data_IF_581417226187
#
_entry.id   IF_581417226187
#
_cell.length_a   1.000
_cell.length_b   1.000
_cell.length_c   1.000
_cell.angle_alpha   90.00
_cell.angle_beta   90.00
_cell.angle_gamma   90.00
#
_symmetry.space_group_name_H-M   'P 1'
#
loop_
_entity.id
_entity.type
_entity.pdbx_description
1 polymer ?
#
# COMPACT_ATOMS: atom_id res chain seq x y z
N UNK A 1 11.75 2.71 -7.09
CA UNK A 1 11.32 1.32 -6.61
C UNK A 1 11.21 1.42 -4.91
N UNK A 2 10.74 1.03 -4.11
CA UNK A 2 10.64 1.56 -2.45
C UNK A 2 10.05 0.89 -1.54
N UNK A 3 9.89 0.49 -0.17
CA UNK A 3 9.58 -0.73 0.69
C UNK A 3 8.78 0.26 1.54
N UNK A 4 7.61 0.95 1.78
CA UNK A 4 6.59 1.80 2.55
C UNK A 4 6.10 1.35 3.47
N UNK A 5 5.84 1.87 5.13
CA UNK A 5 5.59 1.26 5.69
C UNK A 5 4.17 2.28 6.33
N UNK A 6 3.14 2.43 6.13
CA UNK A 6 1.93 2.88 6.65
C UNK A 6 1.90 3.21 7.61
N UNK A 7 2.41 4.79 7.77
CA UNK A 7 2.52 5.70 9.24
C UNK A 7 0.71 6.54 9.51
N UNK A 8 0.04 6.45 8.30
CA UNK A 8 -1.10 7.61 9.03
C UNK A 8 -2.24 7.00 8.07
N UNK A 9 -3.39 7.10 8.40
CA UNK A 9 -4.46 6.68 7.43
C UNK A 9 -5.67 7.61 7.70
N UNK A 10 -6.54 8.81 7.22
CA UNK A 10 -7.38 9.23 7.45
C UNK A 10 -9.01 8.92 6.39
N UNK A 11 -9.92 8.71 6.65
CA UNK A 11 -11.23 8.26 5.78
C UNK A 11 -11.90 9.66 5.98
N UNK A 12 -12.14 10.36 5.02
CA UNK A 12 -13.23 11.53 4.61
C UNK A 12 -14.17 11.54 5.57
N UNK A 13 -15.13 10.09 5.89
CA UNK A 13 -16.27 10.57 6.34
C UNK A 13 -16.91 9.29 7.53
N UNK A 14 -15.72 9.07 8.18
CA UNK A 14 -15.46 8.28 9.30
C UNK A 14 -14.36 8.29 10.39
N UNK A 15 -14.57 8.39 11.66
CA UNK A 15 -13.03 8.39 12.36
C UNK A 15 -12.24 6.81 11.34
N UNK A 16 -11.18 6.21 11.10
CA UNK A 16 -10.71 5.57 10.91
C UNK A 16 -10.75 4.90 11.82
N UNK A 17 -10.77 3.21 12.52
CA UNK A 17 -10.66 3.11 13.27
C UNK A 17 -8.89 2.69 12.83
N UNK A 18 -8.51 2.38 13.94
CA UNK A 18 -6.86 2.39 13.97
C UNK A 18 -6.48 1.11 12.99
N UNK A 19 -5.81 1.66 11.66
CA UNK A 19 -5.43 0.40 10.88
C UNK A 19 -4.39 -0.11 11.53
N UNK A 20 -3.99 -1.27 11.30
CA UNK A 20 -2.98 -2.23 11.44
C UNK A 20 -1.95 -1.56 10.69
N UNK A 21 -0.69 -1.73 11.55
CA UNK A 21 0.73 -1.56 10.70
C UNK A 21 0.65 -1.85 9.60
N UNK A 22 0.79 -1.39 8.65
CA UNK A 22 0.38 -2.07 7.16
C UNK A 22 2.35 -1.39 6.07
N UNK A 23 2.37 -2.50 5.88
CA UNK A 23 3.94 -2.76 4.67
C UNK A 23 3.48 -2.93 3.50
N UNK A 24 3.69 -2.33 2.49
CA UNK A 24 3.50 -1.40 1.03
C UNK A 24 5.09 -1.77 0.11
N UNK A 25 4.80 -2.41 -0.51
CA UNK A 25 6.51 -2.73 -1.43
C UNK A 25 6.11 -2.80 -3.19
N UNK A 26 6.43 -1.46 -3.25
CA UNK A 26 6.27 -1.10 -4.88
C UNK A 26 7.65 -0.99 -5.70
N UNK A 27 7.52 -2.10 -6.85
CA UNK A 27 8.42 -2.27 -7.57
C UNK A 27 8.02 -2.01 -8.92
N UNK A 28 8.36 -3.15 -9.76
CA UNK A 28 7.17 -3.28 -10.83
C UNK A 28 5.89 -4.14 -10.62
N UNK A 29 5.45 -4.15 -9.52
CA UNK A 29 4.38 -4.75 -8.86
C UNK A 29 3.90 -4.18 -7.71
N UNK A 30 2.90 -3.84 -7.08
CA UNK A 30 2.31 -3.58 -5.51
C UNK A 30 2.36 -5.02 -5.01
N UNK A 31 3.03 -5.18 -3.87
CA UNK A 31 2.59 -6.00 -2.78
C UNK A 31 2.46 -5.42 -1.84
N UNK A 32 1.59 -5.61 -0.70
CA UNK A 32 1.78 -5.40 0.43
C UNK A 32 0.84 -6.65 1.33
N UNK A 33 1.05 -5.87 2.87
CA UNK A 33 0.33 -6.75 3.81
C UNK A 33 -0.10 -5.81 5.45
N UNK A 34 -1.06 -6.41 5.61
CA UNK A 34 -1.83 -5.51 7.07
C UNK A 34 -2.06 -6.75 8.01
N UNK A 35 -1.65 -7.16 9.14
CA UNK A 35 -2.01 -7.99 10.17
C UNK A 35 -0.80 -8.99 9.41
N UNK A 36 -1.77 -9.92 9.23
CA UNK A 36 -1.61 -11.44 8.85
C UNK A 36 -2.08 -11.59 7.67
N UNK A 37 -2.98 -10.33 6.72
CA UNK A 37 -3.34 -10.87 5.66
C UNK A 37 -2.49 -9.79 4.29
N UNK A 38 -2.25 -10.43 2.93
CA UNK A 38 -1.26 -9.82 1.96
C UNK A 38 -2.14 -9.75 0.51
N UNK A 39 -1.69 -8.93 -0.08
CA UNK A 39 -2.15 -8.52 -1.26
C UNK A 39 -1.05 -8.05 -2.53
N UNK A 40 -1.67 -8.40 -4.06
CA UNK A 40 -0.71 -7.99 -4.56
C UNK A 40 -1.73 -7.44 -6.01
N UNK A 41 -0.83 -6.98 -7.28
CA UNK A 41 -1.14 -6.16 -7.99
C UNK A 41 -0.42 -5.27 -8.44
N UNK A 42 -1.14 -4.59 -9.66
CA UNK A 42 -0.16 -3.51 -10.40
C UNK A 42 -0.43 -2.19 -10.30
N UNK A 43 0.61 -0.69 -10.35
CA UNK A 43 0.59 -0.03 -10.39
C UNK A 43 1.33 0.50 -11.64
N UNK A 44 0.33 1.49 -11.71
CA UNK A 44 0.58 2.52 -12.93
C UNK A 44 0.56 4.14 -12.28
N UNK A 45 1.74 4.47 -12.90
CA UNK A 45 1.98 6.16 -12.26
C UNK A 45 2.37 6.72 -12.83
N UNK A 46 1.79 8.22 -13.05
CA UNK A 46 2.53 9.34 -14.02
C UNK A 46 2.23 10.50 -13.45
N UNK A 47 2.56 12.22 -13.75
CA UNK A 47 2.11 13.18 -13.74
C UNK A 47 1.24 13.57 -12.29
N UNK A 48 1.47 13.29 -11.18
CA UNK A 48 1.10 12.92 -9.87
C UNK A 48 -0.45 12.09 -9.64
N UNK A 49 -0.74 11.39 -11.39
CA UNK A 49 -1.88 10.14 -11.15
C UNK A 49 -1.35 9.22 -10.54
N UNK A 50 -1.84 8.39 -9.94
CA UNK A 50 -1.92 6.64 -9.58
C UNK A 50 -3.49 6.12 -10.26
N UNK A 51 -2.73 4.48 -10.15
CA UNK A 51 -3.92 3.74 -10.68
C UNK A 51 -3.45 2.51 -9.69
N UNK A 52 -3.69 2.12 -9.15
CA UNK A 52 -4.13 0.84 -8.25
C UNK A 52 -4.50 -0.44 -8.80
N UNK A 53 -4.26 -1.26 -9.26
CA UNK A 53 -5.31 -2.94 -8.99
C UNK A 53 -4.89 -3.56 -7.99
N UNK A 54 -5.47 -4.03 -7.18
CA UNK A 54 -4.63 -4.80 -5.98
C UNK A 54 -5.53 -6.02 -5.49
N UNK A 55 -5.61 -7.15 -5.72
CA UNK A 55 -6.65 -7.94 -5.06
C UNK A 55 -5.60 -8.77 -3.66
N UNK A 56 -6.55 -9.13 -3.07
CA UNK A 56 -6.26 -10.32 -1.30
C UNK A 56 -5.63 -11.49 -2.00
N UNK A 57 -4.55 -11.82 -1.75
CA UNK A 57 -4.32 -13.17 -1.95
C UNK A 57 -4.92 -14.44 -0.93
N UNK A 58 -5.04 -15.30 -1.05
CA UNK A 58 -5.88 -16.60 -0.33
C UNK A 58 -4.94 -16.47 0.86
N UNK A 59 -5.82 -16.67 2.11
CA UNK A 59 -4.78 -16.69 3.36
C UNK A 59 -4.34 -17.84 3.35
N UNK A 60 -2.76 -18.10 4.06
CA UNK A 60 -2.33 -19.38 4.01
C UNK A 60 -2.85 -20.35 5.43
N UNK A 61 -3.38 -21.42 4.95
CA UNK A 61 -4.34 -22.41 5.67
C UNK A 61 -3.32 -22.46 6.80
N UNK A 62 -2.38 -22.31 7.21
CA UNK A 62 -1.20 -22.86 8.22
C UNK A 62 -1.15 -21.60 9.16
N UNK A 63 -1.93 -20.46 8.89
CA UNK A 63 -1.88 -19.04 9.25
C UNK A 63 -3.17 -18.26 9.87
N UNK A 64 -3.49 -18.88 11.04
CA UNK A 64 -4.27 -18.65 11.95
C UNK A 64 -4.68 -17.23 12.01
N UNK A 65 -5.04 -16.28 10.66
CA UNK A 65 -5.36 -14.98 10.60
C UNK A 65 -6.28 -14.42 11.21
N UNK A 66 -6.26 -13.62 12.55
CA UNK A 66 -7.68 -12.87 13.14
C UNK A 66 -7.47 -12.21 13.06
N UNK A 67 -7.37 -10.96 11.79
CA UNK A 67 -7.12 -10.52 10.91
C UNK A 67 -6.95 -10.30 9.51
N UNK A 68 -7.90 -11.14 8.69
CA UNK A 68 -7.95 -10.79 7.14
C UNK A 68 -7.65 -9.66 6.95
N UNK A 69 -7.28 -9.47 6.04
CA UNK A 69 -7.50 -7.79 4.88
C UNK A 69 -8.49 -7.33 5.18
N UNK A 70 -8.62 -5.93 5.68
CA UNK A 70 -9.83 -5.56 6.30
C UNK A 70 -10.53 -5.13 4.49
N UNK A 71 -11.17 -5.51 3.94
CA UNK A 71 -11.67 -5.21 2.64
C UNK A 71 -12.28 -3.32 2.40
N UNK A 72 -12.40 -2.61 3.74
CA UNK A 72 -12.65 -1.28 3.50
C UNK A 72 -11.11 -0.75 3.25
N UNK A 73 -10.31 -1.73 3.51
CA UNK A 73 -8.55 -0.27 3.54
C UNK A 73 -8.50 -0.74 2.09
N UNK A 74 -9.01 -2.41 1.54
CA UNK A 74 -7.92 -3.01 0.29
C UNK A 74 -8.78 -1.89 -1.08
N UNK A 75 -10.09 -1.81 -1.15
CA UNK A 75 -10.87 -0.80 -1.44
C UNK A 75 -10.73 0.34 -1.76
N UNK A 76 -10.16 0.98 -0.35
CA UNK A 76 -10.05 2.68 -0.02
C UNK A 76 -8.49 2.96 -1.12
N UNK A 77 -7.70 1.45 -1.40
CA UNK A 77 -6.20 2.11 -1.53
C UNK A 77 -6.15 1.89 -3.08
N UNK A 78 -7.26 0.96 -2.95
CA UNK A 78 -7.76 0.95 -4.60
C UNK A 78 -8.39 1.73 -5.80
N UNK A 79 -9.11 2.66 -4.82
CA UNK A 79 -9.28 4.07 -4.63
C UNK A 79 -8.93 4.88 -5.14
N UNK A 80 -7.73 5.08 -4.89
CA UNK A 80 -6.60 6.30 -5.19
C UNK A 80 -6.15 6.58 -6.26
N UNK A 81 -6.38 7.67 -6.58
CA UNK A 81 -6.33 8.20 -8.05
C UNK A 81 -4.52 9.54 -7.93
N UNK A 82 -4.57 9.64 -6.96
CA UNK A 82 -3.15 10.71 -6.81
C UNK A 82 -2.30 9.94 -5.97
N UNK A 83 -0.79 10.62 -5.97
CA UNK A 83 0.20 10.37 -4.86
C UNK A 83 1.05 11.69 -5.33
N UNK A 84 2.01 11.65 -3.93
CA UNK A 84 2.43 12.98 -3.72
C UNK A 84 4.04 12.09 -3.17
N UNK A 85 5.13 12.28 -3.66
CA UNK A 85 6.14 12.04 -3.13
C UNK A 85 7.24 13.38 -2.34
N UNK A 86 7.47 12.96 -1.07
CA UNK A 86 8.08 14.17 -0.72
C UNK A 86 9.48 14.53 -1.43
N UNK A 87 9.91 15.70 -1.29
CA UNK A 87 11.33 16.01 -1.80
C UNK A 87 12.20 15.22 -1.65
N UNK A 88 12.15 14.76 -0.50
CA UNK A 88 13.23 13.70 -0.03
C UNK A 88 13.13 12.45 0.09
N UNK A 89 12.11 12.16 -0.82
CA UNK A 89 11.54 11.13 -1.19
C UNK A 89 11.13 9.81 -0.05
N UNK A 90 11.32 10.90 1.05
CA UNK A 90 11.07 9.38 2.39
C UNK A 90 9.29 10.01 2.89
N UNK A 91 8.52 10.16 2.26
CA UNK A 91 7.14 10.45 2.52
C UNK A 91 6.65 9.74 1.03
N UNK A 92 5.45 9.15 0.85
CA UNK A 92 4.46 9.11 0.29
C UNK A 92 3.46 9.25 0.50
N UNK A 93 2.23 9.86 -0.11
CA UNK A 93 0.86 10.20 0.23
C UNK A 93 0.30 9.79 -1.01
N UNK A 94 -1.31 8.69 -0.65
CA UNK A 94 -1.71 8.61 -1.45
C UNK A 94 -3.43 8.77 -1.05
N UNK A 95 -3.88 9.42 -1.99
CA UNK A 95 -4.63 10.26 -1.22
C UNK A 95 -6.51 9.81 -2.88
N UNK A 96 -7.17 9.48 -2.04
CA UNK A 96 -8.54 9.76 -2.85
C UNK A 96 -10.03 10.82 -2.74
N UNK A 97 -10.81 10.65 -3.18
CA UNK A 97 -12.08 11.56 -2.25
C UNK A 97 -12.65 10.73 -1.18
N UNK A 98 -11.79 9.54 -0.95
CA UNK A 98 -12.48 9.25 0.49
C UNK A 98 -11.68 8.40 1.49
N UNK A 99 -10.20 8.85 0.96
CA UNK A 99 -9.30 8.62 1.63
C UNK A 99 -7.92 8.99 1.95
N UNK A 100 -6.66 9.78 2.92
CA UNK A 100 -5.60 10.13 2.50
C UNK A 100 -4.71 8.96 3.51
N UNK A 101 -3.51 8.38 2.93
CA UNK A 101 -2.76 7.13 3.08
C UNK A 101 -1.10 7.74 3.38
N UNK A 102 -0.60 7.98 4.22
CA UNK A 102 1.07 8.47 4.70
C UNK A 102 1.59 6.70 4.57
N UNK A 103 2.71 6.90 3.83
CA UNK A 103 3.60 6.00 3.90
C UNK A 103 5.17 6.49 4.53
N UNK A 104 5.61 6.02 5.35
CA UNK A 104 7.27 6.35 4.91
C UNK A 104 7.97 5.65 4.72
N UNK A 105 9.34 5.37 3.59
CA UNK A 105 9.79 4.84 3.18
C UNK A 105 10.75 4.19 4.55
N UNK A 106 10.91 3.00 4.03
CA UNK A 106 11.91 2.05 5.03
C UNK A 106 12.91 1.04 4.69
N UNK A 107 13.17 1.51 3.37
CA UNK A 107 13.76 0.59 2.46
C UNK A 107 13.66 0.68 0.70
N UNK A 108 14.75 0.70 -0.06
CA UNK A 108 14.60 0.45 -1.68
C UNK A 108 14.95 -1.47 -1.63
N UNK A 109 13.86 -1.22 -2.99
CA UNK A 109 13.74 -2.65 -3.52
C UNK A 109 15.46 -2.70 -4.39
N UNK A 110 16.14 -3.25 -4.10
CA UNK A 110 17.31 -3.63 -5.02
C UNK A 110 16.73 -4.51 -6.35
N UNK A 111 16.99 -4.06 -7.51
CA UNK A 111 16.75 -5.21 -8.83
C UNK A 111 18.17 -6.15 -8.46
N UNK A 112 16.71 -7.62 -8.54
CA UNK A 112 18.34 -8.50 -8.46
C UNK A 112 18.73 -8.47 -9.87
N UNK A 113 20.25 -8.14 -9.63
CA UNK A 113 21.04 -8.18 -10.90
C UNK A 113 20.95 -9.59 -11.88
N UNK A 114 20.15 -10.00 -12.72
CA UNK A 114 20.63 -11.17 -13.74
C UNK A 114 21.60 -11.20 -13.87
N UNK A 115 22.79 -12.03 -13.68
CA UNK A 115 24.27 -12.09 -13.64
C UNK A 115 23.99 -12.31 -15.26
N UNK A 116 24.79 -12.06 -16.02
CA UNK A 116 25.56 -11.72 -17.82
C UNK A 116 25.12 -13.18 -18.21
#
# INVERSE_FOLDING_TARGET
>A
MGIWQLTGATASTRPTPELPKGQLVIANSVRGQVGCGTFQGSIEAGAGVLRLSLTPDAPDPRVRCLYALPEPFLSALNGTTHYLISADTKHLLLYSKKARFTFTRIGYVTPANKGG
#
